data_IF_121004698883
#
_entry.id   IF_121004698883
#
_cell.length_a   1.000
_cell.length_b   1.000
_cell.length_c   1.000
_cell.angle_alpha   90.00
_cell.angle_beta   90.00
_cell.angle_gamma   90.00
#
_symmetry.space_group_name_H-M   'P 1'
#
loop_
_entity.id
_entity.type
_entity.pdbx_description
1 polymer ?
#
# COMPACT_ATOMS: atom_id res chain seq x y z
N UNK A 1 19.97 -11.65 15.29
CA UNK A 1 18.66 -11.11 15.64
C UNK A 1 18.26 -10.01 14.92
N UNK A 2 17.32 -9.96 13.83
CA UNK A 2 17.06 -8.62 12.99
C UNK A 2 16.17 -7.82 13.95
N UNK A 3 16.62 -6.34 14.42
CA UNK A 3 16.14 -5.71 15.08
C UNK A 3 15.12 -4.91 14.53
N UNK A 4 13.91 -4.95 14.38
CA UNK A 4 12.96 -3.96 13.07
C UNK A 4 13.13 -2.84 14.26
N UNK A 5 13.35 -1.70 13.45
CA UNK A 5 13.08 -0.37 14.08
C UNK A 5 11.65 0.27 13.65
N UNK A 6 10.76 0.45 14.44
CA UNK A 6 9.64 1.36 13.48
C UNK A 6 10.37 2.64 13.47
N UNK A 7 10.30 3.42 12.63
CA UNK A 7 10.53 4.58 12.31
C UNK A 7 8.74 5.66 11.85
N UNK A 8 8.54 6.48 12.27
CA UNK A 8 8.03 7.79 12.31
C UNK A 8 8.38 8.56 10.87
N UNK A 9 7.92 8.24 9.49
CA UNK A 9 8.72 8.39 8.66
C UNK A 9 10.33 7.91 7.70
N UNK A 10 10.24 8.41 7.12
CA UNK A 10 11.50 7.61 6.38
C UNK A 10 12.48 7.74 7.74
N UNK A 11 13.19 6.79 7.50
CA UNK A 11 14.34 6.33 8.64
C UNK A 11 15.53 6.89 8.16
N UNK A 12 16.90 7.09 9.23
CA UNK A 12 17.78 7.82 8.96
C UNK A 12 18.86 7.19 8.94
N UNK A 13 18.64 5.70 8.86
CA UNK A 13 19.58 5.00 8.65
C UNK A 13 19.32 4.16 6.89
N UNK A 14 20.31 3.27 7.23
CA UNK A 14 20.67 2.55 6.08
C UNK A 14 19.52 1.18 5.38
N UNK A 15 18.71 0.35 6.28
CA UNK A 15 17.78 -0.25 6.74
C UNK A 15 18.55 -1.56 6.17
N UNK A 16 19.78 -2.43 6.73
CA UNK A 16 20.15 -3.97 5.95
C UNK A 16 19.40 -4.71 5.62
N UNK A 17 18.00 -4.90 5.95
CA UNK A 17 17.16 -5.81 5.56
C UNK A 17 16.11 -5.15 4.70
N UNK A 18 16.19 -4.05 4.36
CA UNK A 18 15.61 -3.07 3.29
C UNK A 18 14.77 -1.73 4.24
N UNK A 19 13.93 -0.84 3.61
CA UNK A 19 12.94 -0.44 3.95
C UNK A 19 11.61 -0.72 3.95
N UNK A 20 10.74 -1.16 5.10
CA UNK A 20 9.82 -1.91 4.65
C UNK A 20 8.41 -0.84 5.40
N UNK A 21 7.85 -1.04 4.08
CA UNK A 21 6.29 -0.04 4.16
C UNK A 21 5.73 -0.68 4.50
N UNK A 22 4.21 -0.35 5.58
CA UNK A 22 3.08 -1.06 5.62
C UNK A 22 1.99 -0.42 5.77
N UNK A 23 1.06 -0.75 4.77
CA UNK A 23 -0.28 0.22 4.64
C UNK A 23 -1.31 -0.36 4.77
N UNK A 24 -1.79 -0.50 6.14
CA UNK A 24 -3.39 -1.22 6.83
C UNK A 24 -4.60 -0.24 6.44
N UNK A 25 -5.13 -0.85 5.55
CA UNK A 25 -6.51 -0.25 5.51
C UNK A 25 -7.51 -0.87 6.90
N UNK A 26 -8.54 0.08 7.51
CA UNK A 26 -9.46 -0.31 8.52
C UNK A 26 -9.80 -1.68 8.15
N UNK A 27 -10.84 -2.27 8.90
CA UNK A 27 -10.52 -3.45 9.34
C UNK A 27 -11.98 -4.30 9.77
N UNK A 28 -12.70 -3.01 10.29
CA UNK A 28 -13.71 -3.12 11.35
C UNK A 28 -14.89 -2.22 11.08
N UNK A 29 -16.21 -2.80 10.80
CA UNK A 29 -17.39 -1.83 10.40
C UNK A 29 -18.59 -1.75 11.13
N UNK A 30 -18.73 -0.97 11.55
CA UNK A 30 -19.93 -0.32 12.45
C UNK A 30 -21.18 -0.74 12.21
N UNK A 31 -21.54 -2.04 11.46
CA UNK A 31 -22.78 -3.20 11.26
C UNK A 31 -24.04 -2.34 10.39
N UNK A 32 -23.87 -0.79 10.03
CA UNK A 32 -24.71 -0.20 9.92
C UNK A 32 -24.49 0.99 8.61
N UNK A 33 -23.21 1.04 8.44
CA UNK A 33 -23.59 2.51 6.99
C UNK A 33 -22.49 1.71 6.15
N UNK A 34 -22.93 1.51 4.94
CA UNK A 34 -22.02 1.60 4.13
C UNK A 34 -20.92 2.19 3.57
N UNK A 35 -21.58 3.50 3.50
CA UNK A 35 -20.93 5.27 3.72
C UNK A 35 -21.00 6.10 4.62
N UNK A 36 -20.59 6.52 5.35
CA UNK A 36 -20.38 8.05 5.94
C UNK A 36 -20.10 9.30 5.16
N UNK A 37 -20.78 10.15 5.84
CA UNK A 37 -20.62 11.50 5.17
C UNK A 37 -19.10 12.07 4.94
N UNK A 38 -18.28 11.43 5.87
CA UNK A 38 -16.69 12.09 5.62
C UNK A 38 -15.92 10.70 5.24
N UNK A 39 -16.73 9.21 4.45
CA UNK A 39 -16.34 8.79 3.96
C UNK A 39 -15.49 7.22 4.61
N UNK A 40 -14.99 8.13 5.88
CA UNK A 40 -13.90 7.16 6.83
C UNK A 40 -14.94 7.11 7.52
N UNK A 41 -15.47 7.40 9.05
CA UNK A 41 -16.34 6.92 10.47
C UNK A 41 -16.83 5.83 10.26
N UNK A 42 -17.28 5.33 8.98
CA UNK A 42 -18.04 4.18 8.94
C UNK A 42 -17.14 2.58 9.36
N UNK A 43 -15.83 2.95 9.58
CA UNK A 43 -14.84 1.67 9.51
C UNK A 43 -14.00 1.81 10.52
N UNK A 44 -13.67 1.20 11.02
CA UNK A 44 -12.21 1.35 12.10
C UNK A 44 -11.36 0.08 12.02
N UNK A 45 -9.91 0.85 12.74
CA UNK A 45 -8.77 -0.23 12.90
C UNK A 45 -8.63 -1.00 13.66
N UNK A 46 -8.69 -2.11 13.71
CA UNK A 46 -8.44 -3.02 14.87
C UNK A 46 -7.18 -2.09 16.11
N UNK A 47 -7.50 -3.21 17.19
CA UNK A 47 -6.18 -2.94 18.33
C UNK A 47 -5.18 -2.63 18.35
N UNK A 48 -4.61 -3.46 17.38
CA UNK A 48 -2.97 -3.85 16.80
C UNK A 48 -2.87 -3.48 15.58
N UNK A 49 -1.65 -3.48 15.46
CA UNK A 49 -1.32 -3.39 13.33
C UNK A 49 -1.44 -4.67 12.68
N UNK A 50 -0.70 -6.03 13.21
CA UNK A 50 -1.39 -7.13 12.97
C UNK A 50 -2.14 -8.01 12.87
N UNK A 51 -2.77 -7.51 14.32
CA UNK A 51 -3.84 -8.74 14.44
C UNK A 51 -4.58 -7.33 15.55
N UNK A 52 -6.05 -8.61 16.28
CA UNK A 52 -6.42 -7.91 17.45
C UNK A 52 -7.68 -7.42 17.33
N UNK A 53 -8.41 -7.04 17.79
CA UNK A 53 -10.49 -6.91 17.92
C UNK A 53 -10.72 -5.30 17.62
N UNK A 54 -11.93 -5.70 16.84
CA UNK A 54 -12.45 -4.72 16.44
C UNK A 54 -12.94 -3.70 17.53
N UNK A 55 -13.55 -2.45 18.01
CA UNK A 55 -13.70 -1.49 18.69
C UNK A 55 -15.26 -1.84 18.75
N UNK A 56 -15.70 -1.69 20.12
CA UNK A 56 -17.08 -1.76 20.12
C UNK A 56 -17.98 -1.08 19.35
N UNK A 57 -17.89 0.18 18.78
CA UNK A 57 -18.52 1.00 17.55
C UNK A 57 -18.44 0.10 16.42
N UNK A 58 -17.33 -0.64 15.91
CA UNK A 58 -17.32 -1.26 14.46
C UNK A 58 -17.03 -3.08 15.00
N UNK A 59 -18.36 -3.26 15.71
CA UNK A 59 -18.16 -4.71 15.78
C UNK A 59 -18.46 -5.65 14.75
N UNK A 60 -18.29 -5.37 13.47
CA UNK A 60 -18.14 -6.44 12.51
C UNK A 60 -16.66 -6.39 11.79
N UNK A 61 -16.15 -7.45 11.76
CA UNK A 61 -14.84 -7.80 11.29
C UNK A 61 -14.87 -7.70 9.99
N UNK A 62 -14.25 -6.70 9.32
CA UNK A 62 -13.91 -7.32 7.86
C UNK A 62 -12.48 -8.04 7.40
N UNK A 63 -12.44 -8.55 6.01
CA UNK A 63 -11.31 -8.93 5.52
C UNK A 63 -10.20 -7.69 5.40
N UNK A 64 -9.20 -8.11 6.49
CA UNK A 64 -7.99 -7.13 6.33
C UNK A 64 -7.27 -7.11 5.28
N UNK A 65 -6.75 -5.88 4.46
CA UNK A 65 -6.40 -5.78 3.12
C UNK A 65 -5.18 -4.85 4.11
N UNK A 66 -3.59 -5.21 3.86
CA UNK A 66 -3.14 -4.53 3.88
C UNK A 66 -1.60 -4.63 3.33
N UNK A 67 -0.97 -4.25 2.52
CA UNK A 67 -0.28 -3.97 1.82
C UNK A 67 1.74 -4.11 2.30
N UNK A 68 1.94 -4.94 2.21
CA UNK A 68 3.76 -5.03 2.60
C UNK A 68 4.50 -4.81 1.48
N UNK A 69 5.49 -3.88 1.62
CA UNK A 69 6.27 -3.58 0.34
C UNK A 69 7.61 -3.37 0.91
N UNK A 70 8.92 -4.29 0.79
CA UNK A 70 10.51 -3.97 1.53
C UNK A 70 11.21 -3.28 0.21
N UNK A 71 11.46 -2.15 0.17
CA UNK A 71 12.54 -1.54 -0.89
C UNK A 71 13.90 -1.71 -0.80
N UNK A 72 14.41 -2.22 -1.62
CA UNK A 72 15.90 -2.56 -1.12
C UNK A 72 16.66 -1.11 -1.07
N UNK A 73 16.80 -0.49 -0.56
CA UNK A 73 18.00 0.37 -0.28
C UNK A 73 19.04 0.27 -0.19
N UNK A 74 19.54 -0.53 0.21
CA UNK A 74 20.50 -1.25 1.32
C UNK A 74 21.59 -0.99 0.66
N UNK A 75 21.29 -1.62 -1.28
CA UNK A 75 21.95 -1.34 -2.69
C UNK A 75 22.75 -0.06 -2.83
N UNK A 76 21.90 0.79 -2.13
CA UNK A 76 22.59 2.46 -2.51
C UNK A 76 22.87 3.06 -0.97
N UNK A 77 23.20 1.97 -0.11
CA UNK A 77 23.92 2.69 1.30
C UNK A 77 24.97 3.81 0.68
N UNK A 78 25.92 3.17 0.21
CA UNK A 78 27.32 3.78 -0.82
C UNK A 78 27.37 4.68 -1.32
N UNK A 79 26.27 5.23 -1.42
CA UNK A 79 25.97 6.78 -2.16
C UNK A 79 25.48 7.40 -0.97
N UNK A 80 25.04 7.42 -0.18
CA UNK A 80 24.17 8.46 1.09
C UNK A 80 24.95 8.20 2.16
N UNK A 81 25.97 7.34 2.59
CA UNK A 81 26.81 7.13 3.72
C UNK A 81 27.13 8.13 4.12
N UNK A 82 26.50 9.50 5.37
CA UNK A 82 26.70 9.90 6.38
C UNK A 82 26.34 11.69 5.35
N UNK A 83 25.14 11.32 4.80
CA UNK A 83 25.01 12.24 4.04
C UNK A 83 23.28 11.70 4.95
N UNK A 84 22.43 13.51 4.58
CA UNK A 84 20.62 13.30 4.64
C UNK A 84 20.17 11.92 3.34
N UNK A 85 18.92 11.43 4.24
CA UNK A 85 18.16 10.27 3.72
C UNK A 85 18.02 10.83 2.08
N UNK A 86 18.35 10.31 1.14
CA UNK A 86 18.16 10.86 -0.33
C UNK A 86 16.93 10.48 -1.00
N UNK A 87 15.81 9.39 -0.29
CA UNK A 87 14.97 8.62 -1.13
C UNK A 87 13.81 9.83 -0.63
N UNK A 88 12.69 9.73 -1.64
CA UNK A 88 11.66 10.29 -1.43
C UNK A 88 10.53 9.33 -2.57
N UNK A 89 9.12 9.36 -1.87
CA UNK A 89 8.08 9.12 -2.68
C UNK A 89 7.97 10.01 -4.23
N UNK A 90 7.39 9.04 -4.79
CA UNK A 90 6.56 9.79 -6.39
C UNK A 90 5.84 10.64 -6.21
N UNK A 91 5.02 10.74 -5.08
CA UNK A 91 3.61 12.04 -4.73
C UNK A 91 4.52 13.10 -4.09
N UNK A 92 6.00 13.48 -4.73
CA UNK A 92 6.52 14.45 -4.30
C UNK A 92 6.62 14.76 -2.33
N UNK A 93 7.01 13.56 -1.47
CA UNK A 93 6.85 13.68 -0.10
C UNK A 93 8.07 12.92 -0.09
N UNK A 94 8.72 13.82 0.87
CA UNK A 94 10.39 13.74 1.02
C UNK A 94 10.60 13.02 2.92
N UNK A 95 8.99 12.87 3.20
CA UNK A 95 8.90 12.88 4.73
C UNK A 95 8.89 11.64 4.90
N UNK A 96 7.84 10.80 4.46
CA UNK A 96 7.62 9.29 4.47
C UNK A 96 6.47 9.41 4.77
N UNK A 97 5.51 9.98 5.25
CA UNK A 97 3.98 10.04 5.63
C UNK A 97 3.49 9.99 4.59
N UNK A 98 3.05 10.48 3.45
CA UNK A 98 2.46 10.66 2.34
C UNK A 98 2.26 9.26 1.78
N UNK A 99 2.78 8.50 1.83
CA UNK A 99 2.35 7.03 1.55
C UNK A 99 1.00 6.64 1.45
N UNK A 100 0.15 6.41 0.31
CA UNK A 100 -1.27 5.71 0.09
C UNK A 100 -1.50 4.71 -0.77
N UNK A 101 -2.48 3.93 -0.77
CA UNK A 101 -2.82 3.05 -1.59
C UNK A 101 -4.01 2.28 -1.44
N UNK A 102 -4.55 2.54 -2.95
CA UNK A 102 -5.58 1.98 -3.20
C UNK A 102 -6.40 0.85 -3.73
N UNK A 103 -7.56 0.06 -3.15
CA UNK A 103 -7.89 -1.08 -3.40
C UNK A 103 -9.29 -0.56 -4.10
N UNK A 104 -8.95 -2.01 -5.32
CA UNK A 104 -10.29 -1.68 -6.01
C UNK A 104 -10.46 -3.51 -6.07
N UNK A 105 -11.96 -3.78 -5.46
CA UNK A 105 -12.30 -5.31 -6.17
C UNK A 105 -12.77 -4.99 -7.52
N UNK A 106 -11.73 -6.10 -7.91
CA UNK A 106 -12.44 -6.66 -9.32
C UNK A 106 -13.28 -7.99 -9.42
N UNK A 107 -13.10 -8.92 -8.23
CA UNK A 107 -13.54 -10.40 -8.75
C UNK A 107 -14.96 -10.09 -8.28
N UNK A 108 -15.71 -11.52 -9.07
CA UNK A 108 -17.03 -11.63 -8.90
C UNK A 108 -17.31 -11.72 -7.62
N UNK A 109 -18.39 -11.25 -6.89
CA UNK A 109 -19.14 -11.09 -5.55
C UNK A 109 -19.14 -12.62 -5.01
N UNK A 110 -19.41 -12.93 -6.13
CA UNK A 110 -19.88 -14.61 -5.41
C UNK A 110 -19.14 -15.27 -4.97
N UNK A 111 -18.12 -15.91 -5.80
CA UNK A 111 -16.51 -16.28 -5.68
C UNK A 111 -16.20 -15.92 -4.81
N UNK A 112 -15.98 -14.63 -4.51
CA UNK A 112 -15.34 -14.03 -3.43
C UNK A 112 -15.59 -14.30 -2.22
N UNK A 113 -17.10 -13.91 -1.73
CA UNK A 113 -18.27 -14.47 -0.24
C UNK A 113 -17.64 -15.90 -0.30
N UNK A 114 -18.03 -16.66 -1.07
CA UNK A 114 -17.83 -18.40 -0.76
C UNK A 114 -16.24 -19.11 -0.51
N UNK A 115 -15.33 -18.04 -1.14
CA UNK A 115 -13.53 -18.01 -0.51
C UNK A 115 -13.22 -18.05 0.86
N UNK A 116 -13.92 -16.49 0.99
CA UNK A 116 -13.84 -16.13 2.82
C UNK A 116 -14.48 -16.81 4.02
N UNK A 117 -15.78 -17.49 3.17
CA UNK A 117 -16.50 -18.68 4.17
C UNK A 117 -15.79 -19.90 3.97
N UNK A 118 -15.29 -20.05 3.42
CA UNK A 118 -14.72 -21.57 2.90
C UNK A 118 -13.61 -21.95 3.01
N UNK A 119 -12.58 -21.07 2.24
CA UNK A 119 -11.07 -21.40 1.79
C UNK A 119 -10.28 -21.47 3.13
N UNK A 120 -11.05 -21.35 4.49
CA UNK A 120 -10.17 -21.36 5.42
C UNK A 120 -10.23 -22.55 6.75
N UNK A 121 -10.90 -23.62 6.36
CA UNK A 121 -11.47 -24.97 6.88
C UNK A 121 -10.33 -25.92 7.11
N UNK A 122 -9.04 -25.79 6.32
CA UNK A 122 -8.45 -27.07 5.91
C UNK A 122 -6.61 -26.84 6.09
N UNK A 123 -5.98 -27.35 6.73
CA UNK A 123 -4.76 -27.18 6.73
C UNK A 123 -3.51 -26.85 5.50
N UNK A 124 -4.74 -27.17 4.43
CA UNK A 124 -3.91 -26.92 2.64
C UNK A 124 -4.42 -25.50 2.27
N UNK A 125 -5.53 -25.45 2.67
CA UNK A 125 -6.29 -24.42 2.83
C UNK A 125 -5.38 -22.86 3.59
N UNK A 126 -4.98 -23.13 4.60
CA UNK A 126 -4.32 -22.09 5.48
C UNK A 126 -2.85 -21.79 5.43
N UNK A 127 -2.20 -22.76 4.50
CA UNK A 127 -0.89 -22.39 3.68
C UNK A 127 -0.73 -21.12 3.05
N UNK A 128 -1.91 -20.53 2.57
CA UNK A 128 -2.08 -19.70 1.25
C UNK A 128 -2.02 -20.10 -0.18
N UNK A 129 -2.15 -21.44 0.24
CA UNK A 129 -1.96 -22.29 -1.28
C UNK A 129 -3.85 -21.79 -2.27
N UNK A 130 -3.40 -20.96 -3.02
CA UNK A 130 -4.85 -20.64 -3.34
C UNK A 130 -5.72 -21.73 -4.14
N UNK A 131 -4.98 -22.57 -4.69
CA UNK A 131 -5.67 -23.52 -5.35
C UNK A 131 -6.15 -24.82 -4.66
N UNK A 132 -6.32 -24.69 -3.34
CA UNK A 132 -7.01 -25.35 -2.37
C UNK A 132 -8.07 -25.19 -2.28
N UNK A 133 -8.27 -23.78 -2.91
CA UNK A 133 -9.39 -23.20 -2.76
C UNK A 133 -10.25 -23.14 -4.16
N UNK A 134 -11.29 -24.06 -3.93
CA UNK A 134 -12.19 -24.84 -4.80
C UNK A 134 -12.97 -23.64 -6.08
N UNK A 135 -12.98 -22.55 -5.17
CA UNK A 135 -14.04 -21.55 -5.39
C UNK A 135 -12.90 -20.22 -6.82
N UNK A 136 -12.07 -20.96 -6.32
CA UNK A 136 -11.16 -20.31 -7.10
C UNK A 136 -10.72 -20.82 -8.59
N UNK A 137 -10.75 -20.37 -9.82
CA UNK A 137 -10.00 -20.83 -10.75
C UNK A 137 -8.62 -20.26 -11.24
N UNK A 138 -8.11 -20.99 -10.88
CA UNK A 138 -6.29 -20.39 -11.05
C UNK A 138 -6.10 -20.25 -12.45
N UNK A 139 -5.51 -19.31 -13.28
CA UNK A 139 -5.19 -19.03 -14.73
C UNK A 139 -3.66 -19.42 -14.47
N UNK A 140 -3.11 -20.44 -15.62
CA UNK A 140 -1.33 -20.05 -16.05
C UNK A 140 -1.01 -18.78 -15.59
N UNK A 141 0.41 -19.12 -15.19
CA UNK A 141 1.21 -17.89 -15.13
C UNK A 141 1.64 -16.99 -16.73
N UNK A 142 1.68 -17.68 -17.40
CA UNK A 142 1.21 -17.42 -18.87
C UNK A 142 0.53 -16.47 -19.22
N UNK A 143 -0.92 -16.60 -18.92
CA UNK A 143 -2.25 -15.44 -19.10
C UNK A 143 -2.16 -14.70 -18.32
N UNK A 144 -1.61 -14.57 -17.01
CA UNK A 144 -1.06 -13.81 -16.23
C UNK A 144 0.15 -12.58 -16.75
N UNK A 145 0.67 -12.77 -17.72
CA UNK A 145 1.75 -12.75 -17.93
C UNK A 145 1.72 -11.85 -19.56
N UNK A 146 0.26 -12.48 -20.37
CA UNK A 146 0.06 -11.14 -21.27
C UNK A 146 -1.09 -10.88 -20.87
N UNK A 147 -1.53 -10.48 -19.70
CA UNK A 147 -2.64 -8.95 -19.23
C UNK A 147 -1.12 -7.81 -18.76
N UNK A 148 -1.41 -7.14 -19.87
CA UNK A 148 -0.89 -5.39 -19.84
C UNK A 148 -1.70 -4.67 -19.46
N UNK A 149 -1.28 -3.64 -18.84
CA UNK A 149 -1.91 -2.03 -18.65
C UNK A 149 -1.65 -2.07 -19.42
N UNK A 150 -2.68 -1.08 -20.34
CA UNK A 150 -2.76 -0.25 -21.16
C UNK A 150 -1.62 0.35 -21.17
N UNK A 151 -0.82 1.23 -22.43
CA UNK A 151 -0.50 2.28 -22.40
C UNK A 151 -0.45 3.54 -21.62
N UNK A 152 0.21 4.05 -20.85
CA UNK A 152 0.20 4.95 -19.52
C UNK A 152 -0.73 5.95 -20.70
N UNK A 153 -2.42 6.26 -20.10
CA UNK A 153 -2.45 7.45 -20.57
C UNK A 153 -2.20 9.03 -20.52
N UNK A 154 -1.02 8.69 -19.96
CA UNK A 154 -0.16 10.19 -19.58
C UNK A 154 0.95 9.72 -20.70
N UNK A 155 1.36 10.57 -21.17
CA UNK A 155 2.59 10.86 -22.11
C UNK A 155 3.66 11.78 -21.68
N UNK A 156 4.32 11.40 -20.72
CA UNK A 156 5.65 12.42 -20.27
C UNK A 156 6.62 11.02 -19.86
N UNK A 157 8.04 11.62 -19.72
CA UNK A 157 9.32 11.12 -19.39
C UNK A 157 9.33 10.51 -18.24
N UNK A 158 9.12 9.23 -18.29
CA UNK A 158 9.11 8.21 -16.79
C UNK A 158 10.30 7.46 -16.76
N UNK A 159 11.46 7.98 -17.37
CA UNK A 159 12.19 7.07 -17.69
C UNK A 159 13.63 7.49 -17.42
N UNK A 160 14.21 6.84 -17.06
CA UNK A 160 16.03 7.19 -17.15
C UNK A 160 16.35 8.43 -15.82
N UNK A 161 17.73 9.04 -15.82
CA UNK A 161 17.77 10.17 -14.53
C UNK A 161 16.81 11.15 -15.04
N UNK A 162 16.44 12.11 -13.82
CA UNK A 162 15.14 12.71 -14.29
C UNK A 162 15.97 13.93 -13.23
N UNK A 163 15.90 15.37 -13.46
CA UNK A 163 15.71 16.48 -12.56
C UNK A 163 14.80 17.05 -11.73
N UNK A 164 13.77 16.30 -11.85
CA UNK A 164 12.23 16.57 -11.29
C UNK A 164 11.56 15.13 -11.54
N UNK A 165 10.37 15.02 -10.24
CA UNK A 165 9.33 13.75 -10.59
C UNK A 165 8.33 14.45 -11.85
N UNK A 166 7.87 12.85 -12.30
CA UNK A 166 6.70 12.99 -13.22
C UNK A 166 5.81 13.99 -13.23
N UNK A 167 4.94 14.60 -13.61
CA UNK A 167 3.56 14.89 -13.39
C UNK A 167 3.66 16.07 -12.97
N UNK A 168 4.36 16.91 -12.65
CA UNK A 168 4.81 18.36 -12.14
C UNK A 168 4.82 18.08 -10.29
N UNK A 169 5.46 17.08 -9.79
CA UNK A 169 5.50 16.61 -8.86
C UNK A 169 6.74 17.24 -7.71
N UNK A 170 6.88 18.55 -7.10
CA UNK A 170 7.67 19.12 -6.61
C UNK A 170 7.73 19.06 -5.23
N UNK A 171 8.86 18.84 -4.72
CA UNK A 171 9.43 17.96 -3.55
C UNK A 171 8.49 19.13 -2.12
N UNK A 172 7.75 18.34 -1.67
CA UNK A 172 6.91 18.93 -0.30
C UNK A 172 7.35 18.81 1.12
N UNK A 173 8.25 19.99 1.53
CA UNK A 173 8.58 19.06 2.70
C UNK A 173 7.96 19.40 4.16
N UNK A 174 6.48 19.92 4.49
CA UNK A 174 5.24 20.47 4.98
C UNK A 174 6.13 21.22 6.16
N UNK A 175 5.76 21.45 7.49
CA UNK A 175 4.55 20.48 7.96
C UNK A 175 3.03 20.70 7.26
N UNK A 176 2.80 22.18 6.98
CA UNK A 176 1.54 22.32 6.12
C UNK A 176 0.97 21.57 5.30
N UNK A 177 -0.25 21.21 4.72
CA UNK A 177 -0.53 20.66 3.63
C UNK A 177 0.02 20.59 2.08
N UNK A 178 0.12 19.54 1.43
CA UNK A 178 0.47 19.82 0.38
C UNK A 178 -0.01 20.36 -0.50
N UNK A 179 0.47 21.36 -1.09
CA UNK A 179 -0.55 22.22 -2.10
C UNK A 179 0.06 21.39 -3.73
N UNK A 180 -1.53 21.56 -4.45
CA UNK A 180 -1.50 20.26 -6.17
C UNK A 180 -1.00 21.86 -6.52
N UNK A 181 -0.28 21.54 -7.85
CA UNK A 181 0.40 21.37 -8.44
C UNK A 181 -0.22 20.95 -9.97
N UNK A 182 -0.36 21.68 -10.73
CA UNK A 182 -0.41 21.24 -12.68
C UNK A 182 0.42 22.08 -13.14
N UNK A 183 0.13 21.17 -14.41
CA UNK A 183 1.21 22.22 -15.77
C UNK A 183 1.24 23.50 -15.79
N UNK A 184 -0.11 24.29 -15.25
CA UNK A 184 -0.11 25.64 -15.40
C UNK A 184 0.81 26.57 -14.76
N UNK A 185 1.03 25.36 -13.50
CA UNK A 185 1.82 26.76 -11.83
C UNK A 185 2.77 25.80 -11.60
N UNK A 186 3.36 24.78 -12.67
CA UNK A 186 4.69 24.01 -11.68
C UNK A 186 5.49 24.56 -11.60
N UNK A 187 6.05 24.89 -10.50
CA UNK A 187 7.51 25.63 -10.66
C UNK A 187 8.57 25.08 -10.93
N UNK A 188 9.44 25.87 -11.62
CA UNK A 188 10.43 25.29 -12.54
C UNK A 188 12.16 25.46 -11.85
#
# INVERSE_FOLDING_TARGET
MITMKLCAGFPTTDCEAGLNTRLHMPACWDGVNLDSPDHKSHTAYLSMIDNGDCPSTHPIPLMKLFYEITWDISTFSSRWVGKPWPFVWSNSDPTGYGWHGDFFNGWDNTVFQNAIDHCNQTPDQLAGKVEACPYFTVLPSSTFSACRAKTTEIVEPINGPMAKLPGCNPLQYGPGDATLYSTANCPI
#
